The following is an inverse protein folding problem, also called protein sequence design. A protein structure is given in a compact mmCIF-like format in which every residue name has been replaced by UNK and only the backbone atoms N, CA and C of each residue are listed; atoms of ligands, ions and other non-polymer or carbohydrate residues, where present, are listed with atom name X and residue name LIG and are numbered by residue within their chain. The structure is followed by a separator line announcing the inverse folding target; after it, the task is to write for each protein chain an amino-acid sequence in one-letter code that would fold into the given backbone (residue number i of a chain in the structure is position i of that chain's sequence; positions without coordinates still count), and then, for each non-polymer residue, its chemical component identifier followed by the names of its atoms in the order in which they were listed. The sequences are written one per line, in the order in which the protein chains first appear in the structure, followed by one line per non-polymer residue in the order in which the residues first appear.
data_IF_351821897446
#
_entry.id   IF_351821897446
#
_cell.length_a   1.000
_cell.length_b   1.000
_cell.length_c   1.000
_cell.angle_alpha   90.00
_cell.angle_beta   90.00
_cell.angle_gamma   90.00
#
_symmetry.space_group_name_H-M   'P 1'
#
loop_
_entity.id
_entity.type
_entity.pdbx_description
1 polymer ?
#
# COMPACT_ATOMS: atom_id res chain seq x y z
N UNK A 1 10.37 -4.80 22.48
CA UNK A 1 10.83 -3.48 21.85
C UNK A 1 9.72 -3.07 21.33
N UNK A 2 8.82 -2.02 21.12
CA UNK A 2 7.86 -1.53 20.94
C UNK A 2 8.06 -1.14 19.73
N UNK A 3 6.51 -1.13 19.15
CA UNK A 3 6.65 -0.96 17.41
C UNK A 3 6.74 0.62 17.04
N UNK A 4 7.15 1.55 17.92
CA UNK A 4 7.74 3.02 17.81
C UNK A 4 9.07 3.28 17.67
N UNK A 5 9.07 3.75 16.43
CA UNK A 5 11.12 4.08 16.06
C UNK A 5 10.92 5.54 16.71
N UNK A 6 9.90 6.38 17.40
CA UNK A 6 10.34 7.74 18.41
C UNK A 6 9.44 7.87 19.44
N UNK A 7 9.37 8.14 20.17
CA UNK A 7 8.65 8.63 21.60
C UNK A 7 7.67 9.18 21.51
N UNK A 8 6.10 8.82 21.94
CA UNK A 8 4.73 9.25 21.60
C UNK A 8 5.27 10.90 22.16
N UNK A 9 6.01 11.58 22.70
CA UNK A 9 6.59 13.31 23.11
C UNK A 9 6.86 13.35 21.63
N UNK A 10 7.45 13.37 20.34
CA UNK A 10 7.17 14.00 19.43
C UNK A 10 6.21 14.09 18.70
N UNK A 11 5.05 13.96 19.18
CA UNK A 11 3.63 14.22 18.05
C UNK A 11 3.77 15.61 18.53
N UNK A 12 3.96 16.36 19.90
CA UNK A 12 3.68 17.22 20.26
C UNK A 12 4.87 18.49 19.56
N UNK A 13 5.41 17.99 18.27
CA UNK A 13 6.61 18.62 17.19
C UNK A 13 6.00 18.56 16.04
N UNK A 14 5.07 17.93 15.74
CA UNK A 14 4.66 17.61 14.46
C UNK A 14 3.19 18.46 14.26
N UNK A 15 3.85 19.39 12.93
CA UNK A 15 2.44 20.42 12.60
C UNK A 15 1.18 19.49 12.26
N UNK A 16 1.17 18.12 12.07
CA UNK A 16 -0.30 17.48 12.16
C UNK A 16 0.27 15.71 12.09
N UNK A 17 -0.75 15.28 12.81
CA UNK A 17 -0.50 13.27 12.97
C UNK A 17 -1.68 12.92 11.78
N UNK A 18 -1.08 11.66 11.03
CA UNK A 18 -1.39 11.13 9.65
C UNK A 18 -2.28 9.47 10.46
N UNK A 19 -3.54 9.33 10.41
CA UNK A 19 -3.70 7.89 11.11
C UNK A 19 -3.93 7.19 9.52
N UNK A 20 -3.32 5.92 9.06
CA UNK A 20 -3.25 5.40 7.91
C UNK A 20 -4.53 4.33 7.83
N UNK A 21 -5.72 4.24 7.15
CA UNK A 21 -6.38 3.37 7.72
C UNK A 21 -7.49 3.74 8.23
N UNK A 22 -7.57 4.85 8.84
CA UNK A 22 -8.57 5.23 9.81
C UNK A 22 -9.81 5.89 9.14
N UNK A 23 -11.07 5.37 9.41
CA UNK A 23 -11.83 5.85 8.17
C UNK A 23 -12.93 6.99 8.43
N UNK A 24 -12.29 8.37 9.70
CA UNK A 24 -12.59 9.36 9.87
C UNK A 24 -11.92 10.12 10.59
N UNK A 25 -11.39 11.54 10.55
CA UNK A 25 -10.46 12.36 11.41
C UNK A 25 -10.89 11.96 12.65
N UNK A 26 -9.36 12.27 13.66
CA UNK A 26 -9.84 12.38 15.04
C UNK A 26 -9.63 13.51 15.65
N UNK A 27 -9.44 13.88 17.03
CA UNK A 27 -9.63 15.35 17.77
C UNK A 27 -8.03 15.49 17.42
N UNK A 28 -6.97 14.10 17.34
CA UNK A 28 -5.47 14.79 17.49
C UNK A 28 -5.03 14.11 15.99
N UNK A 29 -5.96 14.25 14.90
CA UNK A 29 -5.18 14.03 13.57
C UNK A 29 -6.23 13.66 12.57
N UNK A 30 -5.63 13.51 11.26
CA UNK A 30 -6.31 13.36 10.00
C UNK A 30 -6.29 11.77 9.43
N UNK A 31 -7.77 11.42 9.17
CA UNK A 31 -7.53 10.58 8.99
C UNK A 31 -6.82 10.11 6.94
N UNK A 32 -6.15 9.00 6.77
CA UNK A 32 -6.06 8.66 5.53
C UNK A 32 -6.60 7.62 4.61
N UNK A 33 -6.37 6.90 3.44
CA UNK A 33 -7.07 5.76 3.10
C UNK A 33 -6.35 5.57 2.10
N UNK A 34 -6.04 4.44 1.73
CA UNK A 34 -5.06 3.81 0.52
C UNK A 34 -6.33 2.91 0.01
N UNK A 35 -6.61 3.48 -1.32
CA UNK A 35 -7.33 3.19 -2.18
C UNK A 35 -6.93 2.23 -3.77
N UNK A 36 -7.31 0.90 -3.75
CA UNK A 36 -6.93 0.02 -5.03
C UNK A 36 -7.20 1.07 -5.78
N UNK A 37 -6.53 1.02 -7.20
CA UNK A 37 -7.11 1.71 -8.38
C UNK A 37 -6.97 0.92 -9.38
N UNK A 38 -5.48 -0.17 -9.82
CA UNK A 38 -4.84 -0.84 -10.50
C UNK A 38 -4.29 -1.77 -9.94
N UNK A 39 -4.18 -3.25 -11.21
CA UNK A 39 -3.43 -3.73 -10.83
C UNK A 39 -2.21 -3.52 -12.04
N UNK A 40 -0.82 -3.43 -11.85
CA UNK A 40 -0.01 -3.12 -12.63
C UNK A 40 1.05 -4.50 -13.15
N UNK A 41 1.26 -4.89 -13.92
CA UNK A 41 2.46 -5.96 -14.85
C UNK A 41 3.65 -5.73 -14.00
N UNK A 42 4.35 -6.74 -13.76
CA UNK A 42 5.81 -5.94 -13.19
C UNK A 42 6.42 -6.01 -14.57
N UNK A 43 6.51 -7.07 -15.59
CA UNK A 43 7.65 -7.26 -16.32
C UNK A 43 6.86 -6.20 -17.56
N UNK A 44 5.53 -5.64 -18.32
CA UNK A 44 5.52 -5.03 -19.44
C UNK A 44 5.02 -3.89 -18.66
N UNK A 45 4.84 -3.69 -17.45
CA UNK A 45 4.37 -2.21 -16.81
C UNK A 45 2.86 -2.07 -17.37
N UNK A 46 2.06 -2.96 -18.06
CA UNK A 46 0.75 -2.73 -17.99
C UNK A 46 -0.18 -2.83 -17.41
N UNK A 47 -1.02 -1.09 -17.14
CA UNK A 47 -1.61 -0.79 -16.31
C UNK A 47 -3.45 -1.86 -16.05
N UNK A 48 -3.59 -2.74 -16.03
CA UNK A 48 -5.21 -2.94 -16.02
C UNK A 48 -6.50 -2.65 -15.13
N UNK A 49 -7.87 -2.44 -14.94
CA UNK A 49 -8.58 -2.25 -13.97
C UNK A 49 -8.64 -3.34 -13.32
N UNK A 50 -9.39 -3.46 -12.00
CA UNK A 50 -9.27 -3.92 -10.97
C UNK A 50 -10.25 -5.38 -11.17
N UNK A 51 -11.25 -4.88 -12.16
CA UNK A 51 -12.32 -6.03 -12.36
C UNK A 51 -11.22 -6.93 -13.74
N UNK A 52 -10.03 -7.11 -13.94
CA UNK A 52 -9.12 -7.78 -14.63
C UNK A 52 -9.23 -9.33 -14.53
N UNK A 53 -9.15 -9.14 -13.07
CA UNK A 53 -9.84 -11.17 -12.22
C UNK A 53 -10.54 -11.23 -12.51
N UNK A 54 -11.41 -12.18 -12.40
CA UNK A 54 -13.02 -12.42 -11.95
C UNK A 54 -12.55 -12.50 -10.83
N UNK A 55 -14.33 -11.84 -10.09
CA UNK A 55 -14.48 -12.53 -8.90
C UNK A 55 -14.15 -13.83 -8.39
N UNK A 56 -13.56 -14.08 -7.45
CA UNK A 56 -13.42 -15.45 -6.45
C UNK A 56 -12.11 -15.75 -7.50
N UNK A 57 -11.15 -15.10 -8.15
CA UNK A 57 -9.99 -15.33 -8.73
C UNK A 57 -9.19 -15.87 -7.59
N UNK A 58 -8.41 -16.86 -7.52
CA UNK A 58 -7.13 -17.13 -6.11
C UNK A 58 -5.71 -16.39 -7.15
N UNK A 59 -5.06 -15.76 -6.10
CA UNK A 59 -4.04 -15.38 -6.13
C UNK A 59 -3.01 -15.27 -5.09
N UNK A 60 -1.47 -16.02 -5.04
CA UNK A 60 -0.60 -15.77 -4.36
C UNK A 60 -0.17 -14.10 -3.97
N UNK A 61 -0.72 -14.12 -2.60
CA UNK A 61 -0.75 -12.78 -2.27
C UNK A 61 0.77 -12.49 -1.22
N UNK A 62 1.53 -11.71 -1.92
CA UNK A 62 2.98 -11.56 -1.21
C UNK A 62 2.73 -10.02 -0.63
N UNK A 63 3.21 -9.98 0.58
CA UNK A 63 3.35 -8.88 1.74
C UNK A 63 4.69 -9.22 2.62
N UNK A 64 5.59 -8.30 2.13
CA UNK A 64 6.81 -7.89 2.77
C UNK A 64 6.68 -6.32 4.09
N UNK A 65 5.90 -5.75 4.20
CA UNK A 65 5.19 -4.96 4.92
C UNK A 65 5.10 -4.88 6.68
N UNK A 66 5.27 -4.18 7.19
CA UNK A 66 4.85 -3.51 8.47
C UNK A 66 3.33 -4.75 9.38
N UNK A 67 2.42 -4.71 8.34
CA UNK A 67 1.01 -5.24 8.84
C UNK A 67 0.77 -6.00 7.17
N UNK A 68 1.20 -6.83 7.15
CA UNK A 68 0.62 -7.35 5.90
C UNK A 68 -1.05 -8.03 5.61
N UNK A 69 -1.76 -8.26 7.13
CA UNK A 69 -2.95 -8.77 6.42
C UNK A 69 -3.59 -7.59 5.70
N UNK A 70 -3.50 -6.22 6.21
CA UNK A 70 -4.37 -5.07 5.81
C UNK A 70 -4.07 -5.37 4.22
N UNK A 71 -2.97 -6.14 3.75
CA UNK A 71 -3.25 -6.42 2.32
C UNK A 71 -3.80 -7.51 1.99
N UNK A 72 -4.06 -8.17 2.46
CA UNK A 72 -4.81 -9.48 2.03
C UNK A 72 -6.18 -9.25 2.44
N UNK A 73 -6.55 -8.51 3.21
CA UNK A 73 -8.09 -8.01 3.79
C UNK A 73 -8.36 -7.15 2.40
N UNK A 74 -7.29 -5.78 1.85
CA UNK A 74 -7.97 -5.63 0.46
C UNK A 74 -8.41 -6.33 -0.51
N UNK A 75 -7.15 -7.46 -0.69
CA UNK A 75 -7.83 -8.31 -1.78
C UNK A 75 -9.22 -9.04 -1.65
N UNK A 76 -9.60 -9.28 -0.51
CA UNK A 76 -10.67 -9.74 -0.39
C UNK A 76 -11.77 -9.23 -0.27
N UNK A 77 -11.82 -7.90 0.03
CA UNK A 77 -12.65 -7.10 -0.47
C UNK A 77 -12.59 -6.31 -1.40
N UNK A 78 -12.02 -6.79 -2.55
CA UNK A 78 -11.64 -6.99 -3.94
C UNK A 78 -12.69 -8.29 -4.87
N UNK A 79 -12.92 -8.68 -3.86
CA UNK A 79 -13.87 -10.10 -4.20
C UNK A 79 -13.00 -11.20 -4.78
N UNK A 80 -11.65 -11.15 -4.28
CA UNK A 80 -10.40 -12.10 -4.75
C UNK A 80 -10.43 -13.33 -3.37
N UNK A 81 -9.42 -14.09 -3.40
CA UNK A 81 -9.04 -15.08 -2.54
C UNK A 81 -7.59 -15.12 -2.54
N UNK A 82 -6.81 -14.39 -2.03
CA UNK A 82 -5.32 -14.59 -1.44
C UNK A 82 -5.34 -15.45 -0.76
N UNK A 83 -3.97 -16.06 -1.24
CA UNK A 83 -3.23 -17.01 -0.27
C UNK A 83 -2.26 -16.21 -0.38
N UNK A 84 -1.78 -16.26 1.13
CA UNK A 84 -1.29 -15.17 1.88
C UNK A 84 0.23 -15.89 2.16
N UNK A 85 1.10 -15.03 2.22
CA UNK A 85 2.69 -15.31 2.20
C UNK A 85 3.32 -14.42 2.85
N UNK A 86 3.24 -13.70 4.16
CA UNK A 86 3.74 -12.32 4.57
C UNK A 86 5.07 -12.95 4.87
N UNK A 87 6.10 -11.85 4.26
CA UNK A 87 7.55 -11.48 4.84
C UNK A 87 7.78 -10.91 5.53
N UNK A 88 8.89 -10.65 5.78
CA UNK A 88 9.79 -9.61 7.01
C UNK A 88 9.92 -8.13 6.01
N UNK A 89 9.64 -7.02 6.80
CA UNK A 89 9.29 -5.80 5.66
C UNK A 89 10.50 -5.47 5.03
N UNK A 90 12.00 -5.79 5.50
CA UNK A 90 13.02 -5.79 4.76
C UNK A 90 13.81 -7.70 4.27
N UNK A 91 13.10 -8.08 3.97
CA UNK A 91 12.81 -9.52 3.54
C UNK A 91 14.03 -9.37 1.86
N UNK A 92 14.76 -9.68 1.55
CA UNK A 92 15.27 -9.86 0.11
C UNK A 92 14.38 -11.37 -0.71
N UNK A 93 13.80 -10.52 -1.25
CA UNK A 93 12.79 -12.05 -2.34
C UNK A 93 14.16 -12.88 -3.74
N UNK A 94 14.09 -14.09 -3.47
CA UNK A 94 14.77 -14.29 -4.89
C UNK A 94 13.67 -15.38 -5.91
N UNK A 95 13.38 -15.01 -6.47
CA UNK A 95 12.62 -15.40 -7.92
C UNK A 95 12.37 -17.06 -7.52
N UNK A 96 12.93 -18.21 -6.57
CA UNK A 96 12.48 -20.04 -6.23
C UNK A 96 11.58 -19.18 -5.38
N UNK A 97 11.90 -18.05 -4.67
CA UNK A 97 11.01 -18.17 -3.00
C UNK A 97 9.53 -17.82 -3.65
N UNK A 98 9.62 -17.37 -4.52
CA UNK A 98 8.18 -16.50 -5.33
C UNK A 98 7.67 -17.40 -5.80
N UNK A 99 7.96 -18.38 -6.66
CA UNK A 99 7.38 -19.55 -7.07
C UNK A 99 6.39 -20.77 -6.41
N UNK A 100 4.67 -20.42 -6.04
CA UNK A 100 4.31 -21.04 -5.34
C UNK A 100 3.72 -22.31 -5.92
N UNK A 101 2.65 -22.89 -5.80
CA UNK A 101 2.12 -24.30 -6.36
C UNK A 101 0.50 -24.12 -5.36
N UNK A 102 -0.34 -24.37 -6.40
CA UNK A 102 -0.20 -24.46 -7.57
C UNK A 102 -0.30 -23.18 -8.20
N UNK A 103 0.39 -22.85 -9.24
CA UNK A 103 0.52 -21.54 -10.47
C UNK A 103 -0.38 -20.87 -10.45
N UNK A 104 -0.25 -19.83 -9.65
CA UNK A 104 -1.35 -18.63 -9.94
C UNK A 104 -0.67 -17.41 -9.94
N UNK A 105 -1.39 -16.70 -10.57
CA UNK A 105 -1.13 -15.11 -10.53
C UNK A 105 -0.44 -14.49 -9.19
N UNK A 106 0.76 -13.91 -8.83
CA UNK A 106 1.50 -13.37 -7.96
C UNK A 106 1.41 -12.15 -8.10
N UNK A 107 0.30 -11.36 -6.52
CA UNK A 107 0.05 -10.59 -6.57
C UNK A 107 1.20 -9.64 -5.15
N UNK A 108 1.50 -8.72 -5.53
CA UNK A 108 2.40 -8.17 -4.13
C UNK A 108 2.06 -6.48 -4.00
N UNK A 109 2.25 -6.10 -3.16
CA UNK A 109 2.69 -4.33 -2.36
C UNK A 109 3.18 -3.98 -4.00
N UNK A 110 3.27 -2.74 -3.78
CA UNK A 110 4.38 -1.36 -4.42
C UNK A 110 5.58 -2.05 -4.10
N UNK A 111 5.73 -2.13 -2.82
CA UNK A 111 6.97 -1.59 -1.70
C UNK A 111 7.76 -2.77 -2.34
N UNK A 112 7.29 -3.95 -2.16
CA UNK A 112 7.73 -5.22 -3.16
C UNK A 112 7.96 -5.90 -3.99
N UNK A 113 7.25 -5.60 -4.96
CA UNK A 113 7.46 -5.24 -6.71
C UNK A 113 8.65 -4.68 -6.85
N UNK A 114 8.83 -3.27 -6.27
CA UNK A 114 10.68 -2.87 -6.51
C UNK A 114 11.30 -4.15 -6.63
N UNK A 115 11.70 -4.65 -5.56
CA UNK A 115 12.98 -5.55 -5.48
C UNK A 115 12.65 -6.95 -5.81
N UNK A 116 11.27 -7.08 -6.38
CA UNK A 116 11.01 -8.07 -7.91
C UNK A 116 11.45 -7.40 -8.67
N UNK A 117 11.36 -6.56 -9.43
CA UNK A 117 11.60 -6.12 -10.99
C UNK A 117 12.39 -7.09 -12.17
N UNK A 118 13.73 -7.10 -11.14
CA UNK A 118 14.70 -7.55 -12.03
C UNK A 118 14.26 -8.97 -12.10
N UNK A 119 13.79 -9.64 -11.69
CA UNK A 119 13.41 -11.39 -12.08
C UNK A 119 11.84 -11.70 -12.06
N UNK A 120 10.99 -10.89 -12.24
CA UNK A 120 9.50 -11.01 -12.45
C UNK A 120 9.23 -11.88 -13.20
N UNK A 121 8.53 -12.93 -13.20
CA UNK A 121 7.44 -13.47 -13.95
C UNK A 121 6.59 -12.90 -14.84
N UNK A 122 5.73 -12.99 -15.48
CA UNK A 122 4.88 -12.59 -16.73
C UNK A 122 4.00 -12.21 -16.02
N UNK A 123 3.13 -12.95 -15.40
CA UNK A 123 2.00 -13.04 -14.28
C UNK A 123 2.40 -12.26 -13.01
N UNK A 124 3.48 -11.55 -12.80
CA UNK A 124 3.55 -11.21 -11.72
C UNK A 124 3.07 -9.21 -11.79
N UNK A 125 1.81 -9.36 -10.64
CA UNK A 125 1.43 -8.19 -10.48
C UNK A 125 1.82 -7.36 -8.84
N UNK A 126 1.37 -6.15 -8.97
CA UNK A 126 1.33 -5.38 -8.02
C UNK A 126 0.08 -4.58 -7.97
N UNK A 127 -0.42 -4.18 -6.40
CA UNK A 127 -1.67 -3.19 -6.67
C UNK A 127 -1.47 -2.46 -6.37
N UNK A 128 -1.55 -1.41 -7.22
CA UNK A 128 -1.56 -0.15 -7.59
C UNK A 128 -2.25 0.73 -5.82
N UNK A 129 -1.87 1.48 -5.09
CA UNK A 129 -3.26 2.08 -4.57
C UNK A 129 -2.80 3.97 -4.62
N UNK A 130 -4.14 4.67 -4.30
CA UNK A 130 -3.71 5.78 -4.02
C UNK A 130 -3.98 5.97 -3.00
N UNK A 131 -3.46 7.48 -2.33
CA UNK A 131 -3.22 8.14 -1.56
C UNK A 131 -4.43 8.72 -1.48
N UNK A 132 -5.31 8.78 -0.30
CA UNK A 132 -7.15 9.46 -0.22
C UNK A 132 -6.64 10.18 1.35
N UNK A 133 -6.29 11.45 1.20
CA UNK A 133 -6.44 12.12 2.60
C UNK A 133 -8.24 12.29 2.75
N UNK A 134 -8.14 12.75 3.60
CA UNK A 134 -9.77 13.77 3.85
C UNK A 134 -9.33 15.32 3.46
N UNK A 135 -10.67 15.50 2.78
CA UNK A 135 -10.63 17.18 2.30
C UNK A 135 -10.12 18.27 3.68
N UNK A 136 -10.36 17.42 5.31
CA UNK A 136 -10.00 18.19 6.28
C UNK A 136 -8.01 18.49 6.04
N UNK A 137 -7.74 18.05 6.38
CA UNK A 137 -6.03 17.38 5.50
C UNK A 137 -5.62 18.06 4.67
N UNK A 138 -6.52 18.19 3.45
CA UNK A 138 -6.00 18.74 2.19
C UNK A 138 -6.17 20.29 2.46
N UNK A 139 -7.27 20.71 2.73
CA UNK A 139 -7.11 22.25 3.39
C UNK A 139 -6.44 23.11 4.04
N UNK A 140 -5.88 22.25 5.41
CA UNK A 140 -5.19 22.71 6.11
C UNK A 140 -3.69 22.28 5.81
N UNK A 141 -3.28 21.45 4.68
CA UNK A 141 -1.94 21.10 4.09
C UNK A 141 -2.02 22.63 3.27
N UNK A 142 -2.86 22.79 2.39
CA UNK A 142 -2.82 24.01 1.25
C UNK A 142 -2.75 25.11 2.21
N UNK A 143 -3.03 25.47 3.38
CA UNK A 143 -3.34 26.36 4.17
C UNK A 143 -1.62 26.97 4.52
N UNK A 144 -0.99 25.66 5.15
CA UNK A 144 0.40 25.86 5.70
C UNK A 144 1.36 25.82 4.31
N UNK A 145 1.08 25.21 3.12
CA UNK A 145 1.92 25.28 1.99
C UNK A 145 2.09 26.48 1.44
N UNK A 146 0.73 27.91 1.41
CA UNK A 146 0.41 29.28 1.60
C UNK A 146 1.17 30.10 2.32
N UNK A 147 1.41 29.38 3.64
CA UNK A 147 2.41 30.44 5.13
C UNK A 147 3.33 30.09 4.26
N UNK A 148 3.79 28.89 3.87
CA UNK A 148 5.34 28.98 3.72
C UNK A 148 5.64 29.48 2.23
N UNK A 149 5.28 29.66 1.21
CA UNK A 149 5.74 30.69 0.22
C UNK A 149 5.09 32.09 0.40
N UNK A 150 6.59 32.75 0.29
CA UNK A 150 6.23 34.23 0.42
C UNK A 150 6.00 34.72 -0.99
N UNK A 151 5.06 35.17 -1.17
CA UNK A 151 4.66 35.57 -2.67
C UNK A 151 3.87 35.74 -3.80
N UNK A 152 2.49 35.82 -3.49
CA UNK A 152 1.58 36.44 -4.52
C UNK A 152 0.73 37.02 -4.17
N UNK A 153 0.79 38.22 -3.90
CA UNK A 153 0.42 39.47 -3.94
C UNK A 153 0.84 40.02 -5.30
#
# INVERSE_FOLDING_TARGET
AGPLREPAERLDEVDAVLFNGAEADRADGYAFRLQPTALVNLTSGERVPLDHFPAGQAVHAVAGIGNPQRFFATLEALNWRPVPHPFADHAQYDAAQLRFEPPLPVLMTEKDAVKCRAFAAADWWYLAVDAVPTPAFVAWLDKELARLIPGSS
#
